data_IF_396974927288
#
_entry.id   IF_396974927288
#
_cell.length_a   1.000
_cell.length_b   1.000
_cell.length_c   1.000
_cell.angle_alpha   90.00
_cell.angle_beta   90.00
_cell.angle_gamma   90.00
#
_symmetry.space_group_name_H-M   'P 1'
#
loop_
_entity.id
_entity.type
_entity.pdbx_description
1 polymer ?
#
# COMPACT_ATOMS: atom_id res chain seq x y z
N UNK A 1 -8.34 16.29 49.99
CA UNK A 1 -7.88 14.89 49.67
C UNK A 1 -8.62 14.59 48.36
N UNK A 2 -9.30 16.12 47.57
CA UNK A 2 -9.57 16.25 46.27
C UNK A 2 -8.41 15.58 45.15
N UNK A 3 -7.28 15.96 45.49
CA UNK A 3 -6.19 15.90 45.03
C UNK A 3 -5.68 14.64 44.83
N UNK A 4 -5.91 13.68 45.44
CA UNK A 4 -5.50 12.19 45.46
C UNK A 4 -6.40 11.91 44.44
N UNK A 5 -7.55 12.30 44.70
CA UNK A 5 -8.78 11.45 43.79
C UNK A 5 -8.52 12.10 42.47
N UNK A 6 -7.96 13.03 41.70
CA UNK A 6 -7.63 13.48 40.58
C UNK A 6 -6.36 12.78 39.98
N UNK A 7 -5.59 12.50 40.75
CA UNK A 7 -4.48 11.53 40.18
C UNK A 7 -4.64 10.26 39.82
N UNK A 8 -5.81 9.80 40.70
CA UNK A 8 -6.35 8.19 39.86
C UNK A 8 -6.66 7.98 38.53
N UNK A 9 -7.75 9.20 38.30
CA UNK A 9 -8.43 9.79 37.00
C UNK A 9 -7.49 10.09 35.98
N UNK A 10 -6.06 9.87 36.12
CA UNK A 10 -5.20 10.53 34.97
C UNK A 10 -4.26 8.93 34.47
N UNK A 11 -4.68 7.95 35.42
CA UNK A 11 -4.12 6.47 35.40
C UNK A 11 -4.76 5.62 34.70
N UNK A 12 -5.80 6.33 34.10
CA UNK A 12 -7.13 5.21 33.03
C UNK A 12 -6.63 5.94 31.68
N UNK A 13 -5.59 6.53 31.26
CA UNK A 13 -6.25 6.28 29.81
C UNK A 13 -5.57 4.92 29.11
N UNK A 14 -6.17 4.24 28.33
CA UNK A 14 -6.37 2.68 27.69
C UNK A 14 -5.08 3.54 26.66
N UNK A 15 -3.94 2.75 26.39
CA UNK A 15 -2.68 3.26 25.66
C UNK A 15 -3.41 2.22 24.67
N UNK A 16 -4.09 3.19 23.42
CA UNK A 16 -4.11 2.89 22.46
C UNK A 16 -3.25 2.58 21.67
N UNK A 17 -2.89 0.92 21.29
CA UNK A 17 -1.81 0.45 20.39
C UNK A 17 -2.53 1.15 19.51
N UNK A 18 -1.42 1.33 18.50
CA UNK A 18 -1.23 1.13 16.99
C UNK A 18 -1.63 0.43 16.00
N UNK A 19 -3.10 -0.46 16.00
CA UNK A 19 -2.81 -1.25 15.49
C UNK A 19 -2.52 -0.94 13.70
N UNK A 20 -1.11 -2.13 13.50
CA UNK A 20 -0.87 -1.99 11.83
C UNK A 20 -1.45 -2.76 11.07
N UNK A 21 -2.60 -2.60 11.08
CA UNK A 21 -3.90 -3.51 10.63
C UNK A 21 -3.47 -3.13 8.64
N UNK A 22 -3.11 -4.58 7.64
CA UNK A 22 -3.26 -4.15 6.61
C UNK A 22 -4.26 -3.57 5.81
N UNK A 23 -4.03 -2.84 4.72
CA UNK A 23 -4.47 -2.28 4.27
C UNK A 23 -5.69 -2.84 3.54
N UNK A 24 -6.93 -2.53 3.29
CA UNK A 24 -7.73 -3.29 2.46
C UNK A 24 -7.45 -3.86 0.71
N UNK A 25 -7.74 -5.11 0.39
CA UNK A 25 -7.13 -5.07 -0.97
C UNK A 25 -8.13 -4.20 -1.94
N UNK A 26 -8.04 -3.95 -2.69
CA UNK A 26 -8.49 -3.40 -3.89
C UNK A 26 -9.36 -4.35 -4.75
N UNK A 27 -10.58 -3.10 -5.04
CA UNK A 27 -11.69 -4.18 -5.35
C UNK A 27 -11.50 -4.28 -6.67
N UNK A 28 -10.24 -3.35 -7.98
CA UNK A 28 -10.07 -3.23 -9.44
C UNK A 28 -8.76 -3.70 -9.21
N UNK A 29 -7.86 -4.18 -10.68
CA UNK A 29 -6.62 -4.22 -10.62
C UNK A 29 -6.24 -2.59 -10.42
N UNK A 30 -5.06 -2.69 -10.19
CA UNK A 30 -4.05 -1.73 -10.14
C UNK A 30 -3.14 -1.34 -11.16
N UNK A 31 -2.60 -0.39 -12.00
CA UNK A 31 -1.32 -0.44 -12.90
C UNK A 31 -0.45 0.78 -12.40
N UNK A 32 0.78 0.40 -12.03
CA UNK A 32 1.72 1.17 -11.98
C UNK A 32 2.62 1.54 -13.19
N UNK A 33 2.24 2.64 -14.05
CA UNK A 33 2.77 2.80 -15.50
C UNK A 33 4.16 4.19 -15.27
N UNK A 34 4.36 3.82 -16.42
CA UNK A 34 5.61 4.85 -16.40
C UNK A 34 7.08 4.73 -15.29
N UNK A 35 6.67 3.66 -14.63
CA UNK A 35 7.88 3.12 -13.42
C UNK A 35 9.60 2.41 -14.09
N UNK A 36 10.39 2.74 -13.41
CA UNK A 36 11.68 2.01 -12.98
C UNK A 36 11.69 1.02 -12.29
N UNK A 37 11.49 -0.08 -12.86
CA UNK A 37 11.23 -0.92 -11.99
C UNK A 37 12.68 -2.21 -11.99
N UNK A 38 12.86 -2.21 -10.66
CA UNK A 38 14.06 -3.03 -10.27
C UNK A 38 14.19 -4.77 -10.09
N UNK A 39 13.85 -5.25 -11.46
CA UNK A 39 13.52 -7.16 -11.18
C UNK A 39 15.08 -7.82 -10.40
N UNK A 40 14.91 -8.71 -9.55
CA UNK A 40 15.78 -9.61 -8.87
C UNK A 40 16.56 -10.24 -10.35
N UNK A 41 16.07 -11.09 -11.38
CA UNK A 41 16.08 -11.76 -12.12
C UNK A 41 16.43 -11.00 -13.45
N UNK A 42 16.19 -10.02 -13.83
CA UNK A 42 15.30 -9.85 -15.21
C UNK A 42 16.44 -8.49 -15.84
N UNK A 43 17.11 -8.35 -14.57
CA UNK A 43 17.67 -5.97 -14.29
C UNK A 43 16.66 -5.08 -14.27
N UNK A 44 16.77 -4.18 -14.81
CA UNK A 44 15.84 -3.11 -14.82
C UNK A 44 14.89 -2.88 -15.81
N UNK A 45 13.47 -2.52 -15.65
CA UNK A 45 12.92 -2.49 -16.90
C UNK A 45 12.42 -1.13 -16.40
N UNK A 46 13.16 0.23 -17.96
CA UNK A 46 13.07 1.43 -17.80
C UNK A 46 11.77 1.55 -18.75
N UNK A 47 10.91 3.02 -17.77
CA UNK A 47 9.14 2.89 -18.16
C UNK A 47 8.70 2.24 -18.27
N UNK A 48 8.29 0.64 -17.13
CA UNK A 48 7.59 0.09 -17.51
C UNK A 48 6.35 0.23 -16.87
N UNK A 49 5.17 -1.05 -16.95
CA UNK A 49 4.25 -1.12 -16.12
C UNK A 49 4.30 -2.05 -15.62
N UNK A 50 3.65 -2.46 -13.97
CA UNK A 50 3.56 -2.99 -13.44
C UNK A 50 1.79 -3.40 -12.98
N UNK A 51 1.33 -4.81 -13.28
CA UNK A 51 -0.54 -4.53 -12.63
C UNK A 51 -0.41 -5.61 -11.92
N UNK A 52 -1.23 -5.44 -10.82
CA UNK A 52 -1.35 -6.44 -9.89
C UNK A 52 -2.73 -6.13 -9.74
N UNK A 53 -3.13 -7.45 -8.94
CA UNK A 53 -4.91 -7.67 -8.90
C UNK A 53 -5.06 -8.88 -7.92
N UNK A 54 -5.78 -8.57 -6.97
CA UNK A 54 -6.04 -9.53 -6.13
C UNK A 54 -4.54 -9.90 -5.02
N UNK A 55 -3.86 -9.08 -4.53
CA UNK A 55 -2.64 -8.87 -4.02
C UNK A 55 -1.78 -9.89 -4.86
N UNK A 56 -1.38 -9.72 -6.30
CA UNK A 56 -0.49 -10.58 -6.47
C UNK A 56 -0.29 -9.50 -7.93
N UNK A 57 1.01 -10.14 -8.73
CA UNK A 57 1.27 -9.05 -10.05
C UNK A 57 0.62 -10.44 -10.47
N UNK A 58 0.15 -9.81 -11.35
CA UNK A 58 -0.56 -10.61 -12.85
C UNK A 58 0.31 -10.26 -14.28
N UNK A 59 0.85 -9.15 -14.30
CA UNK A 59 2.19 -8.52 -15.60
C UNK A 59 2.95 -7.70 -14.68
N UNK A 60 4.30 -7.64 -15.29
CA UNK A 60 4.81 -6.68 -15.81
C UNK A 60 6.18 -6.16 -16.70
N UNK A 61 6.67 -4.99 -17.20
CA UNK A 61 6.83 -4.97 -18.46
C UNK A 61 7.05 -4.05 -18.99
N UNK A 62 8.06 -3.72 -19.86
CA UNK A 62 7.30 -2.66 -20.74
C UNK A 62 6.31 -2.23 -21.83
N UNK A 63 5.75 -3.47 -22.66
CA UNK A 63 4.45 -3.75 -23.49
C UNK A 63 3.19 -4.48 -22.72
N UNK A 64 3.29 -4.12 -21.53
CA UNK A 64 1.99 -4.69 -20.48
C UNK A 64 0.84 -3.48 -21.02
N UNK A 65 -0.50 -4.35 -21.04
CA UNK A 65 -1.44 -3.74 -21.37
C UNK A 65 -2.31 -3.52 -20.21
N UNK A 66 -2.62 -2.33 -19.74
CA UNK A 66 -3.49 -1.67 -18.57
C UNK A 66 -5.09 -2.20 -18.87
N UNK A 67 -5.29 -2.90 -17.79
CA UNK A 67 -7.26 -3.53 -18.04
C UNK A 67 -8.14 -1.98 -17.54
N UNK A 68 -9.00 -2.12 -18.44
CA UNK A 68 -10.12 -0.94 -18.34
C UNK A 68 -10.42 -0.78 -17.15
N UNK A 69 -10.75 -1.25 -16.38
CA UNK A 69 -11.28 -1.00 -14.99
C UNK A 69 -9.98 -0.73 -14.15
N UNK A 70 -9.12 -1.02 -14.36
CA UNK A 70 -7.49 -0.70 -13.36
C UNK A 70 -7.59 0.82 -12.86
N UNK A 71 -7.05 0.89 -11.50
CA UNK A 71 -6.84 2.01 -11.14
C UNK A 71 -5.22 2.83 -11.86
N UNK A 72 -5.03 3.34 -12.07
CA UNK A 72 -3.81 3.38 -12.51
C UNK A 72 -3.09 4.82 -11.91
N UNK A 73 -1.82 4.50 -11.77
CA UNK A 73 -0.70 5.33 -10.72
C UNK A 73 0.10 5.37 -11.82
N UNK A 74 0.52 7.00 -11.77
CA UNK A 74 1.96 6.74 -12.59
C UNK A 74 2.85 7.69 -11.81
N UNK A 75 4.46 6.73 -12.65
CA UNK A 75 4.98 6.74 -11.58
C UNK A 75 6.24 7.70 -12.22
N UNK A 76 6.08 8.74 -13.10
CA UNK A 76 7.04 9.45 -13.97
C UNK A 76 7.56 10.55 -12.87
#
# INVERSE_FOLDING_TARGET
MLKKLLLLLLWTLPLAANDLIPGTMPDTPVAIIHARIFTVSNGIIEDGTLVFDQGRITAVGRDVAVPENAAVIDAA
#
